data_IF_976702403552
#
_entry.id   IF_976702403552
#
_cell.length_a   1.000
_cell.length_b   1.000
_cell.length_c   1.000
_cell.angle_alpha   90.00
_cell.angle_beta   90.00
_cell.angle_gamma   90.00
#
_symmetry.space_group_name_H-M   'P 1'
#
loop_
_entity.id
_entity.type
_entity.pdbx_description
1 polymer ?
#
# COMPACT_ATOMS: atom_id res chain seq x y z
N UNK A 1 20.23 -12.02 13.29
CA UNK A 1 20.03 -11.28 11.95
C UNK A 1 20.09 -9.72 12.67
N UNK A 2 21.32 -9.21 12.95
CA UNK A 2 21.41 -7.82 13.83
C UNK A 2 21.30 -7.12 12.18
N UNK A 3 20.16 -6.15 12.02
CA UNK A 3 20.64 -5.12 11.47
C UNK A 3 21.06 -3.74 11.93
N UNK A 4 22.17 -3.62 11.16
CA UNK A 4 22.57 -2.17 11.37
C UNK A 4 22.26 -0.96 11.29
N UNK A 5 22.50 -0.03 12.58
CA UNK A 5 21.80 1.04 12.60
C UNK A 5 21.99 1.87 11.13
N UNK A 6 22.99 1.89 10.18
CA UNK A 6 22.78 2.16 9.01
C UNK A 6 21.64 1.62 8.03
N UNK A 7 21.08 0.71 8.08
CA UNK A 7 19.58 0.36 7.46
C UNK A 7 18.54 1.41 7.54
N UNK A 8 18.18 1.78 8.89
CA UNK A 8 17.25 2.37 9.48
C UNK A 8 17.12 3.80 8.97
N UNK A 9 18.81 4.68 8.60
CA UNK A 9 18.53 5.72 8.26
C UNK A 9 18.27 6.14 6.53
N UNK A 10 18.24 5.00 5.59
CA UNK A 10 17.98 4.92 4.60
C UNK A 10 16.54 5.07 3.98
N UNK A 11 15.64 4.66 4.93
CA UNK A 11 14.55 4.99 4.49
C UNK A 11 13.53 5.87 5.18
N UNK A 12 14.21 7.05 5.62
CA UNK A 12 13.88 7.60 6.39
C UNK A 12 13.57 9.24 5.19
N UNK A 13 14.86 8.91 4.34
CA UNK A 13 14.63 10.15 3.17
C UNK A 13 14.14 9.80 2.05
N UNK A 14 13.17 8.76 1.52
CA UNK A 14 12.66 8.53 0.43
C UNK A 14 10.89 8.89 0.87
N UNK A 15 10.42 9.69 2.00
CA UNK A 15 9.49 10.43 2.05
C UNK A 15 8.94 11.39 1.27
N UNK A 16 7.68 11.56 0.95
CA UNK A 16 6.95 13.04 0.39
C UNK A 16 6.88 14.43 1.54
N UNK A 17 7.22 14.03 2.96
CA UNK A 17 7.51 14.72 3.47
C UNK A 17 8.77 15.51 4.09
N UNK A 18 8.82 16.86 3.89
CA UNK A 18 9.80 18.11 4.15
C UNK A 18 10.13 17.87 5.85
N UNK A 19 10.77 17.28 6.25
CA UNK A 19 11.33 16.71 7.59
C UNK A 19 12.63 18.52 8.47
N UNK A 20 12.33 18.77 7.59
CA UNK A 20 13.42 20.15 8.14
C UNK A 20 12.58 21.25 8.00
N UNK A 21 11.34 21.39 7.22
CA UNK A 21 10.47 22.33 7.66
C UNK A 21 9.89 22.05 8.75
N UNK A 22 9.37 20.92 9.14
CA UNK A 22 8.52 20.40 10.18
C UNK A 22 9.52 20.53 11.54
N UNK A 23 10.76 20.27 11.69
CA UNK A 23 12.12 21.06 12.33
C UNK A 23 12.20 22.21 13.19
N UNK A 24 11.73 23.21 11.62
CA UNK A 24 12.00 24.50 12.02
C UNK A 24 10.17 25.07 12.87
N UNK A 25 9.07 24.42 12.33
CA UNK A 25 8.38 25.20 12.93
C UNK A 25 8.13 24.75 14.45
N UNK A 26 8.39 23.31 14.69
CA UNK A 26 8.54 22.70 16.05
C UNK A 26 9.57 23.86 16.44
N UNK A 27 10.84 24.34 16.64
CA UNK A 27 11.77 24.95 16.81
C UNK A 27 11.63 26.30 16.95
N UNK A 28 10.21 26.98 16.15
CA UNK A 28 9.07 28.26 16.11
C UNK A 28 8.52 28.22 16.79
N UNK A 29 7.91 27.07 18.00
CA UNK A 29 6.84 27.07 19.01
C UNK A 29 5.92 27.02 18.13
N UNK A 30 5.67 26.64 16.63
CA UNK A 30 4.44 26.38 16.16
C UNK A 30 3.44 25.08 16.22
N UNK A 31 2.25 25.17 17.08
CA UNK A 31 1.34 24.30 17.15
C UNK A 31 0.39 24.01 16.13
N UNK A 32 0.55 22.67 15.84
CA UNK A 32 -0.61 22.39 14.97
C UNK A 32 -1.81 22.13 15.13
N UNK A 33 -2.47 23.14 14.15
CA UNK A 33 -3.82 23.06 14.48
C UNK A 33 -4.90 21.96 14.82
N UNK A 34 -5.12 21.88 15.58
CA UNK A 34 -6.36 20.63 15.55
C UNK A 34 -7.59 20.78 14.77
N UNK A 35 -7.80 20.07 14.06
CA UNK A 35 -9.03 20.13 13.04
C UNK A 35 -9.73 19.81 13.92
N UNK A 36 -10.77 20.36 15.30
CA UNK A 36 -12.22 19.82 15.89
C UNK A 36 -13.18 19.60 14.88
N UNK A 37 -12.95 19.99 13.82
CA UNK A 37 -14.53 19.02 12.60
C UNK A 37 -13.92 17.38 12.38
N UNK A 38 -12.48 17.09 12.80
CA UNK A 38 -11.88 15.23 13.18
C UNK A 38 -12.85 14.20 13.66
N UNK A 39 -14.03 13.66 12.69
CA UNK A 39 -15.06 13.10 13.30
C UNK A 39 -14.07 11.67 14.37
N UNK A 40 -14.22 11.42 14.90
CA UNK A 40 -14.27 10.20 16.29
C UNK A 40 -13.89 9.11 15.35
N UNK A 41 -13.23 8.80 15.09
CA UNK A 41 -12.66 7.22 14.20
C UNK A 41 -12.82 6.62 14.79
N UNK A 42 -13.39 5.64 15.09
CA UNK A 42 -14.41 3.93 15.38
C UNK A 42 -13.30 2.77 15.26
N UNK A 43 -11.93 3.23 16.23
CA UNK A 43 -10.53 2.12 15.74
C UNK A 43 -11.21 0.68 16.22
N UNK A 44 -12.09 0.53 16.74
CA UNK A 44 -12.55 -0.80 16.96
C UNK A 44 -13.45 -1.56 15.72
N UNK A 45 -13.38 -1.29 14.53
CA UNK A 45 -13.64 -1.68 13.34
C UNK A 45 -12.88 -1.57 12.19
N UNK A 46 -11.52 -1.04 12.92
CA UNK A 46 -10.52 -1.57 12.06
C UNK A 46 -9.95 -2.63 11.79
N UNK A 47 -9.59 -3.40 10.56
CA UNK A 47 -9.16 -4.22 10.03
C UNK A 47 -8.35 -4.50 9.63
N UNK A 48 -6.86 -5.03 10.55
CA UNK A 48 -5.36 -5.07 9.94
C UNK A 48 -5.31 -6.31 9.03
N UNK A 49 -5.83 -5.97 7.82
CA UNK A 49 -5.56 -6.49 6.43
C UNK A 49 -3.72 -6.75 6.00
N UNK A 50 -3.01 -7.99 7.11
CA UNK A 50 -2.00 -8.12 6.65
C UNK A 50 -1.72 -8.71 5.27
N UNK A 51 -1.37 -7.82 3.62
CA UNK A 51 -1.20 -8.38 2.81
C UNK A 51 -0.62 -9.87 2.77
N UNK A 52 -0.92 -11.02 2.36
CA UNK A 52 -0.12 -12.17 2.48
C UNK A 52 1.12 -12.04 0.96
N UNK A 53 2.00 -12.45 1.17
CA UNK A 53 2.81 -12.15 0.08
C UNK A 53 2.95 -12.47 -1.19
N UNK A 54 2.57 -12.05 -2.30
CA UNK A 54 2.43 -13.01 -3.68
C UNK A 54 3.63 -13.82 -3.85
N UNK A 55 2.97 -15.20 -4.58
CA UNK A 55 4.12 -16.10 -5.38
C UNK A 55 4.37 -15.48 -6.13
N UNK A 56 5.87 -15.41 -6.46
CA UNK A 56 6.64 -14.97 -7.48
C UNK A 56 6.10 -16.76 -8.72
N UNK A 57 5.45 -16.85 -9.40
CA UNK A 57 5.19 -18.10 -10.19
C UNK A 57 5.27 -17.39 -11.95
N UNK A 58 5.69 -18.50 -12.95
CA UNK A 58 5.61 -18.16 -14.23
C UNK A 58 4.48 -18.78 -14.66
N UNK A 59 3.17 -18.64 -15.02
CA UNK A 59 2.07 -18.99 -15.74
C UNK A 59 1.82 -17.98 -17.32
N UNK A 60 1.86 -19.18 -18.05
CA UNK A 60 1.33 -18.75 -19.73
C UNK A 60 -0.30 -18.67 -19.50
N UNK A 61 -0.16 -17.25 -20.20
CA UNK A 61 -1.41 -16.69 -20.45
C UNK A 61 -1.84 -16.74 -22.27
N UNK A 62 -3.39 -16.56 -22.72
CA UNK A 62 -3.31 -16.83 -24.29
C UNK A 62 -2.83 -15.02 -24.39
N UNK A 63 -2.36 -15.06 -25.39
CA UNK A 63 -2.19 -13.73 -26.13
C UNK A 63 -3.16 -12.88 -25.62
N UNK A 64 -4.57 -13.25 -26.47
CA UNK A 64 -5.40 -12.26 -26.51
C UNK A 64 -5.92 -11.64 -25.01
N UNK A 65 -5.87 -12.62 -23.87
CA UNK A 65 -6.15 -12.34 -22.51
C UNK A 65 -5.24 -11.46 -21.99
N UNK A 66 -3.99 -11.71 -22.58
CA UNK A 66 -2.91 -10.71 -22.17
C UNK A 66 -2.73 -9.21 -22.92
N UNK A 67 -3.45 -8.90 -23.71
CA UNK A 67 -3.10 -8.05 -24.33
C UNK A 67 -4.58 -7.21 -23.88
N UNK A 68 -5.89 -7.73 -23.48
CA UNK A 68 -6.88 -7.00 -22.92
C UNK A 68 -6.49 -6.46 -21.49
N UNK A 69 -5.79 -7.33 -21.05
CA UNK A 69 -5.49 -7.20 -19.43
C UNK A 69 -4.33 -5.23 -19.72
N UNK A 70 -3.72 -5.60 -20.39
CA UNK A 70 -2.78 -4.64 -20.77
C UNK A 70 -3.24 -3.60 -21.29
N UNK A 71 -4.25 -3.43 -22.05
CA UNK A 71 -4.80 -2.42 -22.76
C UNK A 71 -5.54 -1.29 -21.68
N UNK A 72 -5.67 -1.92 -20.78
CA UNK A 72 -6.05 -1.32 -19.34
C UNK A 72 -5.51 -0.41 -18.63
N UNK A 73 -3.63 -0.49 -19.01
CA UNK A 73 -2.73 0.65 -18.34
C UNK A 73 -1.96 -0.26 -17.03
N UNK A 74 -1.26 0.72 -16.64
CA UNK A 74 -0.45 0.56 -15.48
C UNK A 74 -0.79 -0.80 -14.63
N UNK A 75 -0.59 -2.05 -13.85
CA UNK A 75 -1.54 -2.85 -12.90
C UNK A 75 -2.15 -4.02 -13.47
N UNK A 76 -1.94 -4.29 -14.92
CA UNK A 76 -2.84 -5.59 -15.23
C UNK A 76 -2.38 -6.35 -14.61
N UNK A 77 -1.31 -7.00 -13.99
CA UNK A 77 -0.87 -7.64 -13.53
C UNK A 77 -1.72 -7.95 -11.85
N UNK A 78 -1.96 -6.79 -11.36
CA UNK A 78 -3.03 -6.31 -10.27
C UNK A 78 -4.01 -6.85 -10.53
N UNK A 79 -4.93 -6.41 -11.62
CA UNK A 79 -5.90 -6.78 -11.86
C UNK A 79 -6.44 -8.08 -12.38
N UNK A 80 -5.57 -9.29 -13.38
CA UNK A 80 -5.60 -10.68 -13.13
C UNK A 80 -5.45 -11.34 -11.99
N UNK A 81 -4.90 -10.91 -11.07
CA UNK A 81 -4.65 -11.76 -9.82
C UNK A 81 -6.43 -11.17 -8.98
N UNK A 82 -6.73 -10.15 -9.66
CA UNK A 82 -7.84 -9.76 -8.63
C UNK A 82 -8.88 -10.93 -8.90
N UNK A 83 -9.06 -10.87 -10.54
CA UNK A 83 -10.16 -11.55 -11.49
C UNK A 83 -10.13 -12.96 -11.06
N UNK A 84 -8.53 -13.30 -11.02
CA UNK A 84 -8.28 -15.15 -10.22
C UNK A 84 -8.93 -15.10 -8.78
N UNK A 85 -8.73 -14.06 -7.91
CA UNK A 85 -9.47 -14.13 -6.64
C UNK A 85 -10.85 -14.02 -6.24
N UNK A 86 -11.47 -13.56 -6.97
CA UNK A 86 -12.78 -13.54 -7.28
C UNK A 86 -13.66 -14.67 -7.75
N UNK A 87 -12.87 -15.34 -8.83
CA UNK A 87 -13.56 -16.52 -9.35
C UNK A 87 -12.71 -17.43 -8.51
N UNK A 88 -12.64 -17.42 -7.94
CA UNK A 88 -11.59 -18.42 -6.48
C UNK A 88 -12.67 -18.10 -5.19
N UNK A 89 -13.14 -17.01 -4.99
CA UNK A 89 -14.35 -16.67 -3.67
C UNK A 89 -15.67 -16.99 -4.46
N UNK A 90 -15.81 -17.01 -5.56
CA UNK A 90 -17.17 -17.44 -6.06
C UNK A 90 -17.13 -19.14 -6.13
N UNK A 91 -16.21 -19.93 -6.48
CA UNK A 91 -16.17 -21.29 -6.48
C UNK A 91 -15.85 -21.86 -4.85
N UNK A 92 -15.49 -21.30 -3.82
CA UNK A 92 -15.74 -21.37 -2.41
C UNK A 92 -16.42 -21.13 -1.69
N UNK A 93 -17.62 -19.96 -2.25
CA UNK A 93 -18.81 -20.05 -1.23
C UNK A 93 -19.80 -20.55 -1.99
N UNK A 94 -19.77 -21.74 -2.47
CA UNK A 94 -20.72 -22.93 -2.72
C UNK A 94 -20.09 -24.10 -2.02
#
# INVERSE_FOLDING_TARGET
MTHSAEETTRLKSEGRTDWDRLRREEAAGLEPVRDDDEGEFDWSRAQLEMPRPKQAISVRLDADVLDFFKAQGKGYQTRINMVLRSYMKARQGR
#
